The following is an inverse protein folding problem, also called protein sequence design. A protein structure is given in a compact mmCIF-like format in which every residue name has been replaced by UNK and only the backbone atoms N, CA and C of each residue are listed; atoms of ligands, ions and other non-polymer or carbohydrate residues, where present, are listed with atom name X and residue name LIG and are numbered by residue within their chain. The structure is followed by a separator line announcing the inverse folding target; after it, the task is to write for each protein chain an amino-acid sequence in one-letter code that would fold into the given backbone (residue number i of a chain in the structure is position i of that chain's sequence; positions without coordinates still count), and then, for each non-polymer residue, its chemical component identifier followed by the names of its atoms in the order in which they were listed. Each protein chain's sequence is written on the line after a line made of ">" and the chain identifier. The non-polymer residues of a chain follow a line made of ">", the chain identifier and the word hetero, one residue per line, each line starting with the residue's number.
data_IF_436199001157
#
_entry.id   IF_436199001157
#
_cell.length_a   1.000
_cell.length_b   1.000
_cell.length_c   1.000
_cell.angle_alpha   90.00
_cell.angle_beta   90.00
_cell.angle_gamma   90.00
#
_symmetry.space_group_name_H-M   'P 1'
#
loop_
_entity.id
_entity.type
_entity.pdbx_description
1 polymer ?
#
# COMPACT_ATOMS: atom_id res chain seq x y z
N UNK A 1 7.23 7.77 10.49
CA UNK A 1 6.36 9.11 10.37
C UNK A 1 5.62 8.92 8.94
N UNK A 2 5.46 8.51 7.98
CA UNK A 2 4.73 8.58 6.59
C UNK A 2 3.70 7.73 7.14
N UNK A 3 3.67 6.18 7.61
CA UNK A 3 2.79 5.07 7.53
C UNK A 3 2.20 6.00 9.30
N UNK A 4 2.86 6.08 10.29
CA UNK A 4 1.83 6.98 11.09
C UNK A 4 1.18 7.85 11.16
N UNK A 5 1.39 8.74 10.09
CA UNK A 5 0.70 9.86 9.97
C UNK A 5 -1.39 9.34 9.31
N UNK A 6 -0.73 8.12 8.25
CA UNK A 6 -1.81 7.58 7.68
C UNK A 6 -2.25 6.48 8.91
N UNK A 7 -2.00 6.08 9.57
CA UNK A 7 -2.42 4.65 10.52
C UNK A 7 -3.80 5.72 11.34
N UNK A 8 -3.60 7.12 11.85
CA UNK A 8 -3.99 7.90 12.39
C UNK A 8 -5.51 8.39 11.36
N UNK A 9 -5.24 8.53 10.34
CA UNK A 9 -6.40 9.56 9.12
C UNK A 9 -7.47 7.98 9.25
N UNK A 10 -6.48 6.99 9.31
CA UNK A 10 -7.23 5.55 8.78
C UNK A 10 -8.65 5.41 10.11
N UNK A 11 -8.05 5.81 11.08
CA UNK A 11 -8.60 5.40 12.32
C UNK A 11 -9.87 6.53 12.76
N UNK A 12 -9.44 7.96 12.32
CA UNK A 12 -10.36 9.04 12.16
C UNK A 12 -11.29 9.06 11.51
N UNK A 13 -11.29 8.28 10.02
CA UNK A 13 -11.91 7.72 8.81
C UNK A 13 -13.15 6.19 9.31
N UNK A 14 -12.64 5.64 10.56
CA UNK A 14 -13.53 4.88 10.52
C UNK A 14 -14.14 4.69 12.02
N UNK A 15 -13.57 5.82 13.29
CA UNK A 15 -14.58 5.98 14.36
C UNK A 15 -16.10 6.21 14.14
N UNK A 16 -16.85 5.46 14.67
CA UNK A 16 -18.24 5.85 15.05
C UNK A 16 -18.27 7.23 15.65
N UNK A 17 -17.60 7.42 16.81
CA UNK A 17 -17.38 7.76 18.03
C UNK A 17 -16.33 9.19 18.03
N UNK A 18 -16.43 10.04 18.35
CA UNK A 18 -15.16 11.47 18.40
C UNK A 18 -15.57 11.50 19.22
N UNK A 19 -14.35 11.85 20.83
CA UNK A 19 -14.51 12.80 21.74
C UNK A 19 -13.98 14.15 21.04
N UNK A 20 -14.81 15.42 21.37
CA UNK A 20 -14.81 16.67 20.54
C UNK A 20 -14.60 17.74 21.92
N UNK A 21 -13.19 18.09 21.99
CA UNK A 21 -12.37 19.11 23.32
C UNK A 21 -12.64 20.39 22.41
N UNK A 22 -14.14 21.27 22.39
CA UNK A 22 -14.43 22.13 22.12
C UNK A 22 -13.44 23.66 23.18
N UNK A 23 -12.83 24.17 22.60
CA UNK A 23 -12.38 25.25 23.15
C UNK A 23 -13.00 26.08 24.01
N UNK A 24 -12.90 25.97 25.48
CA UNK A 24 -13.45 26.90 26.39
C UNK A 24 -15.46 26.18 26.33
N UNK A 25 -15.20 25.07 26.31
CA UNK A 25 -16.53 24.17 26.10
C UNK A 25 -16.51 22.71 27.00
N UNK A 26 -17.30 22.12 27.59
CA UNK A 26 -17.23 20.72 27.95
C UNK A 26 -17.08 19.85 26.89
N UNK A 27 -16.04 18.65 27.03
CA UNK A 27 -15.23 17.84 26.22
C UNK A 27 -16.94 17.01 26.34
N UNK A 28 -17.36 16.05 24.78
CA UNK A 28 -18.36 15.71 24.42
C UNK A 28 -17.90 14.45 23.62
N UNK A 29 -18.64 13.64 23.78
CA UNK A 29 -18.31 12.05 22.51
C UNK A 29 -19.57 12.44 21.61
N UNK A 30 -19.28 12.45 20.70
CA UNK A 30 -20.40 12.82 19.88
C UNK A 30 -20.41 11.53 17.98
N UNK A 31 -21.95 11.17 17.92
CA UNK A 31 -21.45 10.38 16.61
C UNK A 31 -21.11 11.08 15.29
N UNK A 32 -19.83 10.74 14.96
CA UNK A 32 -19.74 11.06 13.71
C UNK A 32 -20.23 10.81 12.20
N UNK A 33 -20.98 11.94 11.36
CA UNK A 33 -21.79 11.08 10.39
C UNK A 33 -21.21 11.96 9.11
N UNK A 34 -19.78 12.22 9.55
CA UNK A 34 -19.11 12.82 8.60
C UNK A 34 -18.47 12.34 7.16
N UNK A 35 -18.67 12.40 5.94
CA UNK A 35 -17.83 11.77 5.22
C UNK A 35 -16.63 12.62 4.26
N UNK A 36 -15.71 12.47 3.72
CA UNK A 36 -14.16 13.18 3.81
C UNK A 36 -14.36 13.09 2.32
N UNK A 37 -13.82 14.05 1.47
CA UNK A 37 -13.04 14.34 0.18
C UNK A 37 -12.34 15.17 0.32
N UNK A 38 -11.48 14.38 -0.43
CA UNK A 38 -10.17 14.76 -0.14
C UNK A 38 -9.65 15.04 -1.42
N UNK A 39 -8.71 15.95 -2.16
CA UNK A 39 -8.11 16.50 -3.40
C UNK A 39 -6.29 16.70 -2.97
N UNK A 40 -5.78 15.97 -4.29
CA UNK A 40 -4.22 15.82 -4.34
C UNK A 40 -3.84 15.73 -5.92
N UNK A 41 -3.16 16.31 -5.79
CA UNK A 41 -2.06 15.57 -7.24
C UNK A 41 -1.55 15.25 -7.16
N UNK A 42 -1.03 14.83 -6.20
CA UNK A 42 0.20 13.51 -6.35
C UNK A 42 -0.67 12.18 -6.09
N UNK A 43 0.18 11.25 -7.09
CA UNK A 43 -0.23 9.61 -6.79
C UNK A 43 0.17 8.81 -5.79
N UNK A 44 1.11 9.41 -5.10
CA UNK A 44 1.59 8.66 -3.81
C UNK A 44 1.22 9.47 -2.62
N UNK A 45 -0.34 9.93 -2.60
CA UNK A 45 -0.84 11.32 -1.71
C UNK A 45 -1.24 10.28 -0.20
N UNK A 46 -1.46 9.21 -0.36
CA UNK A 46 -2.09 8.20 0.68
C UNK A 46 -1.67 6.80 0.40
N UNK A 47 -0.58 6.17 1.61
CA UNK A 47 -0.21 4.84 1.97
C UNK A 47 -1.06 3.61 1.92
N UNK A 48 -2.09 3.04 0.78
CA UNK A 48 -3.40 2.20 0.87
C UNK A 48 -2.72 0.89 0.96
N UNK A 49 -3.27 0.17 1.60
CA UNK A 49 -3.07 -1.09 1.55
C UNK A 49 -3.79 -1.66 0.40
N UNK A 50 -3.48 -2.68 0.05
CA UNK A 50 -4.12 -3.20 -0.66
C UNK A 50 -5.30 -4.04 -0.25
N UNK A 51 -5.95 -4.61 0.41
CA UNK A 51 -7.11 -4.71 1.63
C UNK A 51 -7.98 -3.64 1.69
N UNK A 52 -7.56 -2.40 1.83
CA UNK A 52 -8.14 -1.24 2.62
C UNK A 52 -9.46 -1.28 1.74
N UNK A 53 -10.67 -1.30 2.02
CA UNK A 53 -11.77 -1.05 1.30
C UNK A 53 -12.69 0.06 1.60
N UNK A 54 -11.91 0.83 2.55
CA UNK A 54 -12.68 2.61 3.36
C UNK A 54 -12.50 3.31 2.01
N UNK A 55 -11.52 3.85 0.82
CA UNK A 55 -10.92 4.90 0.60
C UNK A 55 -11.55 4.65 -0.89
N UNK A 56 -11.82 5.31 -1.54
CA UNK A 56 -12.20 5.43 -3.05
C UNK A 56 -11.25 6.73 -3.71
N UNK A 57 -10.28 6.37 -4.17
CA UNK A 57 -9.37 6.92 -5.25
C UNK A 57 -10.03 7.22 -6.84
N UNK A 58 -10.41 8.61 -6.73
CA UNK A 58 -10.93 9.00 -8.48
C UNK A 58 -9.96 9.53 -9.17
N UNK A 59 -10.24 9.05 -10.32
CA UNK A 59 -9.35 10.51 -10.76
C UNK A 59 -9.60 11.65 -11.41
N UNK A 60 -9.34 12.56 -12.00
CA UNK A 60 -9.53 13.67 -12.30
C UNK A 60 -8.79 13.34 -13.17
N UNK A 61 -9.03 15.14 -14.84
CA UNK A 61 -8.78 15.39 -15.69
C UNK A 61 -7.46 15.75 -16.06
N UNK A 62 -7.35 14.59 -16.90
CA UNK A 62 -5.49 14.85 -17.30
C UNK A 62 -5.58 16.42 -17.40
N UNK A 63 -6.19 17.16 -17.97
CA UNK A 63 -5.74 18.97 -18.09
C UNK A 63 -6.93 19.77 -17.67
N UNK A 64 -5.97 21.00 -17.46
CA UNK A 64 -7.09 21.71 -16.76
C UNK A 64 -8.04 22.41 -17.65
N UNK A 65 -9.50 22.40 -17.73
CA UNK A 65 -10.52 23.31 -18.67
C UNK A 65 -9.77 24.51 -18.73
N UNK A 66 -10.78 25.01 -19.71
CA UNK A 66 -10.54 26.30 -19.83
C UNK A 66 -11.18 27.42 -18.52
N UNK A 67 -11.02 28.51 -18.94
CA UNK A 67 -11.04 29.78 -18.29
C UNK A 67 -12.88 30.28 -17.88
N UNK A 68 -13.08 30.13 -19.20
CA UNK A 68 -14.61 29.81 -19.39
C UNK A 68 -15.52 28.78 -18.68
N UNK A 69 -14.66 27.50 -18.78
CA UNK A 69 -15.61 26.52 -18.07
C UNK A 69 -16.12 26.84 -16.30
N UNK A 70 -14.44 27.29 -15.68
CA UNK A 70 -14.91 27.35 -14.38
C UNK A 70 -15.58 28.64 -14.13
N UNK A 71 -15.84 30.03 -14.97
CA UNK A 71 -16.24 31.31 -14.95
C UNK A 71 -18.04 30.53 -15.01
N UNK A 72 -18.19 29.60 -15.86
CA UNK A 72 -19.66 28.77 -15.86
C UNK A 72 -19.68 28.59 -14.43
N UNK A 73 -19.24 27.73 -14.05
CA UNK A 73 -19.08 26.91 -12.44
C UNK A 73 -19.52 28.13 -11.39
N UNK A 74 -18.67 29.11 -11.53
CA UNK A 74 -18.51 29.74 -10.40
C UNK A 74 -19.66 31.06 -10.23
N UNK A 75 -20.35 30.98 -11.37
CA UNK A 75 -21.71 32.02 -11.90
C UNK A 75 -23.01 31.18 -11.59
N UNK A 76 -23.05 29.69 -12.02
CA UNK A 76 -24.08 28.54 -11.46
C UNK A 76 -24.36 28.92 -9.96
N UNK A 77 -22.86 28.32 -9.35
CA UNK A 77 -22.73 28.30 -7.43
C UNK A 77 -23.86 29.74 -7.09
N UNK A 78 -24.22 31.07 -7.82
CA UNK A 78 -25.46 32.17 -7.64
C UNK A 78 -26.56 31.56 -8.25
N UNK A 79 -26.74 30.60 -8.91
CA UNK A 79 -28.48 30.36 -9.35
C UNK A 79 -28.82 29.40 -8.62
N UNK A 80 -30.23 30.04 -8.30
CA UNK A 80 -30.87 29.58 -7.38
C UNK A 80 -31.68 28.45 -7.92
N UNK A 81 -31.98 28.55 -9.85
CA UNK A 81 -33.07 27.35 -9.93
C UNK A 81 -31.60 26.66 -10.58
N UNK A 82 -30.58 26.53 -10.57
CA UNK A 82 -29.15 25.95 -10.87
C UNK A 82 -29.04 24.60 -9.46
N UNK A 83 -29.42 25.26 -8.36
CA UNK A 83 -29.26 25.02 -7.03
C UNK A 83 -30.31 23.85 -6.52
N UNK A 84 -31.31 24.32 -7.11
CA UNK A 84 -32.63 23.51 -6.75
C UNK A 84 -32.21 22.43 -7.72
N UNK A 85 -32.09 22.75 -9.14
CA UNK A 85 -31.99 21.52 -9.89
C UNK A 85 -30.83 20.35 -10.00
N UNK A 86 -29.60 20.79 -9.22
CA UNK A 86 -28.84 20.01 -8.59
C UNK A 86 -29.57 18.96 -7.26
N UNK A 87 -29.69 19.64 -6.62
CA UNK A 87 -30.60 19.01 -5.80
C UNK A 87 -31.50 18.03 -5.81
N UNK A 88 -32.59 18.31 -6.52
CA UNK A 88 -33.21 17.36 -7.14
C UNK A 88 -33.00 16.17 -7.88
N UNK A 89 -31.80 16.29 -8.80
CA UNK A 89 -30.82 15.32 -9.49
C UNK A 89 -30.63 14.54 -8.24
N UNK A 90 -29.56 14.95 -7.06
CA UNK A 90 -28.97 14.14 -6.02
C UNK A 90 -29.98 13.40 -5.04
N UNK A 91 -31.49 14.08 -4.69
CA UNK A 91 -32.30 13.42 -4.48
C UNK A 91 -32.91 12.31 -5.28
N UNK A 92 -33.07 12.32 -6.36
CA UNK A 92 -33.67 11.31 -6.80
C UNK A 92 -32.98 10.23 -7.38
N UNK A 93 -31.55 10.39 -7.54
CA UNK A 93 -30.43 8.98 -7.51
C UNK A 93 -31.05 7.86 -6.70
N UNK A 94 -31.45 6.87 -7.48
CA UNK A 94 -31.37 5.63 -7.10
C UNK A 94 -29.98 4.65 -6.12
N UNK A 95 -29.89 4.59 -5.07
CA UNK A 95 -28.75 4.25 -4.12
C UNK A 95 -29.13 2.60 -3.70
N UNK A 96 -29.92 1.90 -3.91
CA UNK A 96 -30.77 0.61 -3.66
C UNK A 96 -29.63 -0.03 -3.82
N UNK A 97 -28.65 0.06 -5.14
CA UNK A 97 -27.55 -1.31 -5.08
C UNK A 97 -26.01 -0.46 -4.64
N UNK A 98 -26.29 0.88 -3.92
CA UNK A 98 -24.82 1.62 -3.71
C UNK A 98 -24.37 0.12 -2.45
N UNK A 99 -22.90 0.21 -2.61
CA UNK A 99 -22.33 -0.89 -1.58
C UNK A 99 -21.38 0.26 -1.07
N UNK A 100 -21.46 1.15 0.17
CA UNK A 100 -21.33 2.30 0.93
C UNK A 100 -19.85 1.51 1.46
N UNK A 101 -20.06 0.06 1.95
CA UNK A 101 -18.77 -0.06 2.71
C UNK A 101 -17.77 -1.07 2.03
N UNK A 102 -17.52 -0.70 0.72
CA UNK A 102 -16.47 -1.67 0.17
C UNK A 102 -15.82 -0.33 -0.90
N UNK A 103 -14.90 0.39 -1.01
CA UNK A 103 -14.43 1.56 -2.04
C UNK A 103 -14.41 0.32 -3.84
N UNK A 104 -14.64 1.44 -4.91
CA UNK A 104 -14.54 0.24 -5.73
C UNK A 104 -13.14 0.55 -6.51
N UNK A 105 -12.38 -0.90 -7.13
CA UNK A 105 -11.31 -1.22 -7.35
C UNK A 105 -10.89 -0.07 -8.56
N UNK A 106 -10.65 0.70 -8.50
CA UNK A 106 -9.92 1.56 -9.82
C UNK A 106 -8.67 1.77 -10.09
N UNK A 107 -8.38 2.46 -11.29
CA UNK A 107 -7.27 2.51 -11.66
C UNK A 107 -6.54 3.44 -10.73
N UNK A 108 -7.05 4.06 -10.76
CA UNK A 108 -5.96 5.41 -9.60
C UNK A 108 -5.80 5.00 -8.55
N UNK A 109 -7.06 4.00 -7.85
CA UNK A 109 -6.30 3.49 -6.59
C UNK A 109 -5.07 2.18 -6.57
N UNK A 110 -5.29 1.62 -7.66
CA UNK A 110 -4.12 0.72 -7.73
C UNK A 110 -2.76 1.58 -8.36
N UNK A 111 -2.76 2.61 -8.77
CA UNK A 111 -1.49 3.43 -9.21
C UNK A 111 -1.10 4.35 -7.93
N UNK A 112 -2.16 4.71 -7.09
CA UNK A 112 -1.85 4.87 -5.13
C UNK A 112 -1.05 3.61 -4.73
N UNK A 113 -1.60 2.71 -4.77
CA UNK A 113 -0.76 1.38 -4.03
C UNK A 113 0.54 0.96 -4.63
N UNK A 114 0.70 1.13 -6.08
CA UNK A 114 1.46 0.69 -6.40
C UNK A 114 2.88 2.47 -6.26
N UNK A 115 1.95 3.75 -5.79
CA UNK A 115 3.21 4.29 -6.31
C UNK A 115 4.12 4.68 -4.94
N UNK A 116 3.05 4.19 -3.92
CA UNK A 116 3.69 4.20 -2.31
C UNK A 116 4.74 2.74 -2.46
N UNK A 117 4.47 1.98 -2.99
CA UNK A 117 6.11 0.95 -2.58
C UNK A 117 7.40 1.46 -2.71
N UNK A 118 8.26 1.36 -1.76
CA UNK A 118 9.61 2.01 -1.87
C UNK A 118 10.41 1.06 -3.21
N UNK A 119 11.56 1.59 -3.72
CA UNK A 119 12.08 0.59 -4.70
C UNK A 119 12.66 -0.59 -4.37
N UNK A 120 13.31 -0.59 -3.39
CA UNK A 120 13.15 -1.57 -2.35
C UNK A 120 12.48 -2.40 -1.69
N UNK A 121 11.15 -2.40 -1.80
CA UNK A 121 10.05 -2.95 -2.04
C UNK A 121 9.22 -3.78 -3.50
N UNK A 122 9.69 -2.72 -4.30
CA UNK A 122 9.29 -3.47 -5.89
C UNK A 122 10.61 -4.29 -6.10
N UNK A 123 11.55 -4.30 -6.17
CA UNK A 123 12.61 -5.17 -6.06
C UNK A 123 12.58 -6.33 -5.12
N UNK A 124 12.57 -6.76 -3.93
CA UNK A 124 11.78 -7.10 -2.84
C UNK A 124 10.87 -8.28 -3.58
N UNK A 125 9.98 -7.30 -4.60
CA UNK A 125 8.56 -8.69 -5.09
C UNK A 125 8.87 -9.09 -5.95
N UNK A 126 10.05 -8.23 -6.93
CA UNK A 126 10.50 -8.93 -8.22
C UNK A 126 11.51 -10.20 -8.19
N UNK A 127 12.08 -10.09 -7.30
CA UNK A 127 13.01 -11.05 -6.57
C UNK A 127 11.86 -12.44 -5.98
N UNK A 128 11.19 -12.03 -5.19
CA UNK A 128 10.11 -12.74 -4.45
C UNK A 128 9.04 -13.80 -5.60
N UNK A 129 8.63 -12.83 -6.78
CA UNK A 129 8.10 -13.58 -7.69
C UNK A 129 8.99 -14.69 -8.92
N UNK A 130 10.06 -13.75 -9.13
CA UNK A 130 11.20 -14.56 -10.26
C UNK A 130 12.35 -15.22 -9.23
N UNK A 131 12.45 -15.85 -7.95
CA UNK A 131 13.44 -15.85 -7.45
C UNK A 131 14.36 -17.13 -8.22
N UNK A 132 15.84 -16.36 -8.07
CA UNK A 132 16.64 -17.40 -8.36
C UNK A 132 17.14 -19.01 -8.17
N UNK A 133 16.58 -18.95 -7.06
CA UNK A 133 16.50 -20.58 -6.52
C UNK A 133 15.27 -20.39 -5.35
N UNK A 134 15.26 -21.67 -5.33
CA UNK A 134 13.54 -22.22 -4.45
C UNK A 134 13.56 -21.25 -2.92
N UNK A 135 14.69 -21.29 -2.07
CA UNK A 135 15.09 -21.05 -0.78
C UNK A 135 16.51 -20.26 -0.99
N UNK A 136 16.31 -19.20 0.23
CA UNK A 136 17.64 -18.23 0.33
C UNK A 136 17.64 -17.54 1.35
N UNK A 137 19.09 -17.56 1.67
CA UNK A 137 19.07 -16.47 2.76
C UNK A 137 18.63 -15.19 3.34
N UNK A 138 18.88 -14.69 3.85
CA UNK A 138 17.99 -12.95 4.30
C UNK A 138 19.42 -12.44 3.78
N UNK A 139 20.60 -12.52 3.79
CA UNK A 139 21.69 -11.90 2.78
C UNK A 139 21.46 -12.15 1.19
N UNK A 140 21.32 -13.68 0.93
CA UNK A 140 21.14 -13.65 -0.50
C UNK A 140 20.25 -13.01 -1.29
N UNK A 141 19.03 -12.53 -0.52
CA UNK A 141 17.56 -11.96 -0.89
C UNK A 141 18.36 -10.46 -0.91
N UNK A 142 19.06 -10.05 0.14
CA UNK A 142 19.61 -8.78 0.12
C UNK A 142 20.37 -8.45 -1.37
N UNK A 143 21.24 -9.35 -1.27
CA UNK A 143 22.01 -9.18 -2.45
C UNK A 143 21.19 -9.25 -3.84
N UNK A 144 20.60 -9.55 -4.14
CA UNK A 144 19.41 -9.66 -5.41
C UNK A 144 18.63 -8.35 -5.30
N UNK A 145 18.23 -7.88 -4.49
CA UNK A 145 17.44 -6.81 -4.16
C UNK A 145 18.65 -5.56 -4.45
N UNK A 146 19.67 -5.42 -3.95
CA UNK A 146 20.95 -4.51 -4.10
C UNK A 146 21.37 -4.22 -5.58
N UNK A 147 21.55 -5.58 -6.26
CA UNK A 147 21.50 -5.49 -8.05
C UNK A 147 20.38 -4.89 -8.70
N UNK A 148 19.23 -4.82 -8.20
CA UNK A 148 18.10 -4.24 -8.65
C UNK A 148 17.78 -2.76 -8.46
N UNK A 149 18.19 -2.24 -7.37
CA UNK A 149 17.59 -0.70 -6.97
C UNK A 149 19.36 -0.41 -6.70
N UNK A 150 20.38 -0.92 -6.84
CA UNK A 150 22.00 -0.14 -6.74
C UNK A 150 21.97 -0.36 -5.17
N UNK A 151 24.02 -0.28 -5.07
CA UNK A 151 24.81 0.41 -3.87
C UNK A 151 24.14 0.78 -3.04
N UNK A 152 23.72 2.10 -3.33
CA UNK A 152 23.52 2.96 -2.62
C UNK A 152 22.00 3.09 -1.42
N UNK A 153 21.26 2.04 -1.68
CA UNK A 153 20.13 1.68 -1.16
C UNK A 153 20.12 1.30 0.20
N UNK A 154 19.49 2.60 0.94
CA UNK A 154 19.04 2.37 2.45
C UNK A 154 18.28 0.94 3.05
N UNK A 155 19.13 -0.28 3.39
CA UNK A 155 18.44 -1.16 3.47
C UNK A 155 17.94 -1.59 5.17
N UNK A 156 16.76 -1.24 5.06
CA UNK A 156 16.27 -1.76 6.75
C UNK A 156 15.60 -3.29 7.06
N UNK A 157 16.81 -3.59 7.88
CA UNK A 157 16.25 -5.33 8.06
C UNK A 157 15.29 -5.96 8.51
N UNK A 158 14.86 -4.50 9.41
CA UNK A 158 13.22 -5.09 10.06
C UNK A 158 11.92 -4.76 9.02
N UNK A 159 12.52 -3.87 8.33
CA UNK A 159 11.33 -3.65 6.98
C UNK A 159 11.01 -5.19 6.08
N UNK A 160 12.89 -5.31 5.38
CA UNK A 160 12.17 -6.25 4.64
C UNK A 160 11.84 -7.63 5.55
N UNK A 161 12.23 -8.08 6.38
CA UNK A 161 12.16 -9.00 7.54
C UNK A 161 10.46 -9.17 7.47
N UNK A 162 9.29 -8.33 7.85
CA UNK A 162 8.50 -7.84 7.92
C UNK A 162 7.89 -8.35 6.16
N UNK A 163 7.91 -7.51 5.35
CA UNK A 163 7.83 -8.18 4.01
C UNK A 163 7.41 -9.47 4.08
N UNK A 164 9.32 -10.15 4.09
CA UNK A 164 9.08 -11.53 3.60
C UNK A 164 7.65 -12.45 4.55
N UNK A 165 7.89 -12.06 5.57
CA UNK A 165 6.72 -12.70 6.46
C UNK A 165 5.51 -12.47 5.85
N UNK A 166 4.96 -11.28 5.14
CA UNK A 166 3.61 -11.36 4.95
C UNK A 166 3.15 -11.83 3.37
N UNK A 167 4.46 -11.89 2.70
CA UNK A 167 4.79 -12.57 1.14
C UNK A 167 4.65 -13.80 1.62
N UNK A 168 5.57 -14.37 1.89
CA UNK A 168 5.86 -15.70 2.20
C UNK A 168 4.79 -16.35 3.34
N UNK A 169 4.20 -15.78 4.15
CA UNK A 169 3.17 -15.95 4.51
C UNK A 169 3.92 -17.79 6.12
N UNK A 170 5.05 -17.20 5.98
CA UNK A 170 5.98 -18.43 6.77
C UNK A 170 6.86 -17.68 7.41
N UNK A 171 7.25 -18.27 8.37
CA UNK A 171 8.65 -17.64 9.55
C UNK A 171 9.68 -18.26 8.60
N UNK A 172 11.15 -17.84 8.51
CA UNK A 172 12.64 -18.33 7.91
C UNK A 172 12.89 -19.48 8.67
N UNK A 173 12.99 -21.22 8.22
CA UNK A 173 13.71 -22.02 8.59
C UNK A 173 14.15 -21.59 10.36
N UNK A 174 14.24 -22.76 10.80
CA UNK A 174 15.54 -22.98 12.09
C UNK A 174 16.56 -23.20 11.46
N UNK A 175 17.60 -22.95 12.06
CA UNK A 175 19.64 -22.76 12.27
C UNK A 175 19.71 -24.06 11.27
N UNK A 176 20.39 -23.81 10.13
CA UNK A 176 21.00 -24.60 9.09
C UNK A 176 22.33 -24.47 9.44
N UNK A 177 22.80 -25.40 9.37
CA UNK A 177 24.64 -25.73 9.35
C UNK A 177 25.10 -25.46 8.00
N UNK A 178 25.52 -24.37 7.21
CA UNK A 178 26.31 -24.55 5.67
C UNK A 178 27.84 -24.31 6.05
N UNK A 179 28.43 -25.30 5.51
CA UNK A 179 30.01 -25.24 5.91
C UNK A 179 30.63 -24.40 7.27
N UNK A 180 30.08 -25.28 8.46
CA UNK A 180 30.38 -24.69 9.34
C UNK A 180 29.27 -23.26 9.91
N UNK A 181 29.07 -22.59 9.28
CA UNK A 181 28.53 -21.30 9.69
C UNK A 181 27.02 -21.66 9.67
N UNK A 182 25.79 -21.03 10.64
CA UNK A 182 24.69 -21.54 11.22
C UNK A 182 23.99 -20.09 10.27
N UNK A 183 22.66 -20.56 9.34
CA UNK A 183 21.95 -19.89 8.19
C UNK A 183 20.65 -19.87 8.71
N UNK A 184 19.48 -18.93 8.13
CA UNK A 184 18.41 -18.78 8.09
C UNK A 184 17.81 -18.72 7.13
N UNK A 185 16.65 -19.98 6.53
CA UNK A 185 16.36 -19.74 4.86
C UNK A 185 15.07 -19.14 5.18
N UNK A 186 14.74 -18.28 4.22
CA UNK A 186 13.12 -18.66 3.37
C UNK A 186 13.12 -19.03 2.52
N UNK A 187 11.84 -19.77 2.73
CA UNK A 187 11.22 -20.85 1.37
C UNK A 187 10.66 -19.74 0.72
N UNK A 188 11.05 -19.73 -1.02
CA UNK A 188 10.33 -18.39 -1.39
C UNK A 188 9.35 -19.78 -2.26
N UNK A 189 9.29 -20.90 -2.97
CA UNK A 189 8.63 -21.93 -3.72
C UNK A 189 7.58 -22.22 -2.63
N UNK A 190 6.00 -21.99 -3.36
CA UNK A 190 4.37 -22.32 -2.74
C UNK A 190 4.92 -23.88 -2.50
N UNK A 191 4.18 -24.07 -1.37
CA UNK A 191 3.70 -25.51 -1.11
C UNK A 191 5.01 -26.32 -0.93
N UNK A 192 6.26 -26.23 -0.70
CA UNK A 192 7.51 -26.52 -0.97
C UNK A 192 8.22 -26.63 0.90
N UNK A 193 8.83 -27.83 0.99
CA UNK A 193 9.70 -27.80 2.54
C UNK A 193 10.79 -28.52 1.47
N UNK A 194 11.96 -28.28 2.17
CA UNK A 194 13.52 -28.67 1.99
C UNK A 194 14.23 -29.30 3.01
N UNK A 195 14.58 -30.27 2.82
CA UNK A 195 15.59 -30.83 3.85
C UNK A 195 17.10 -30.08 4.35
N UNK A 196 17.72 -30.26 5.11
CA UNK A 196 18.78 -29.60 5.31
C UNK A 196 19.69 -29.38 4.44
N UNK A 197 19.73 -30.92 3.96
CA UNK A 197 20.62 -31.37 2.88
C UNK A 197 20.27 -30.85 1.79
N UNK A 198 19.37 -30.80 1.09
CA UNK A 198 18.83 -29.58 -0.06
C UNK A 198 18.88 -28.11 0.30
N UNK A 199 18.74 -27.81 1.56
CA UNK A 199 18.96 -26.23 1.44
C UNK A 199 20.64 -26.12 1.52
N UNK A 200 21.85 -27.01 1.94
CA UNK A 200 22.81 -26.58 1.26
C UNK A 200 23.28 -26.80 0.20
N UNK A 201 22.51 -27.52 -0.80
CA UNK A 201 22.64 -27.58 -2.39
C UNK A 201 22.31 -26.08 -3.22
N UNK A 202 21.00 -25.40 -2.45
CA UNK A 202 20.07 -24.82 -2.61
C UNK A 202 21.42 -23.06 -2.62
N UNK A 203 21.98 -23.63 -1.31
CA UNK A 203 22.59 -22.06 -1.14
C UNK A 203 23.99 -21.97 -2.17
N UNK A 204 24.62 -23.17 -2.31
CA UNK A 204 26.07 -23.33 -2.45
C UNK A 204 25.33 -23.24 -4.17
N UNK A 205 24.37 -23.05 -4.88
CA UNK A 205 24.01 -22.72 -6.23
C UNK A 205 23.70 -21.30 -6.32
N UNK A 206 23.28 -21.08 -5.24
CA UNK A 206 22.66 -19.27 -4.87
C UNK A 206 24.19 -18.39 -5.31
N UNK A 207 25.32 -19.27 -4.12
CA UNK A 207 26.38 -18.15 -3.75
C UNK A 207 27.29 -18.47 -5.53
N UNK A 208 27.17 -19.41 -6.09
CA UNK A 208 27.46 -19.50 -7.40
C UNK A 208 26.97 -18.25 -8.52
N UNK A 209 25.43 -18.25 -8.42
CA UNK A 209 24.75 -17.64 -9.31
C UNK A 209 25.56 -15.95 -8.73
N UNK A 210 25.06 -15.36 -7.56
CA UNK A 210 25.77 -14.61 -7.26
C UNK A 210 27.34 -14.13 -7.51
N UNK A 211 28.66 -15.05 -7.44
CA UNK A 211 29.80 -14.52 -7.93
C UNK A 211 29.70 -14.82 -8.99
N UNK A 212 28.85 -14.78 -9.83
CA UNK A 212 29.32 -15.33 -11.60
C UNK A 212 28.98 -13.95 -11.85
N UNK A 213 28.86 -12.67 -11.43
CA UNK A 213 28.36 -11.11 -11.88
C UNK A 213 29.54 -10.45 -11.27
#
# INVERSE_FOLDING_TARGET
>A
MRYEVNDNIREILTEPRFEVNRKYGKKMTIDIFTGFLLYTNHIDALVLPEEDRRIAVLGGPDAEAGEEHYAYIYSALGDSDFIAQVYWYLMSVDISQFNWQRAPNTKERQLMIESNKSDIEVALISVLENPPVPAMTYQQIVNEVIKEVGLDAEINQKHITRLLREKTKRPATDLVKVKGVGHRFWILEKNCDFSNDELHEIFETCEKMQSAI
#
